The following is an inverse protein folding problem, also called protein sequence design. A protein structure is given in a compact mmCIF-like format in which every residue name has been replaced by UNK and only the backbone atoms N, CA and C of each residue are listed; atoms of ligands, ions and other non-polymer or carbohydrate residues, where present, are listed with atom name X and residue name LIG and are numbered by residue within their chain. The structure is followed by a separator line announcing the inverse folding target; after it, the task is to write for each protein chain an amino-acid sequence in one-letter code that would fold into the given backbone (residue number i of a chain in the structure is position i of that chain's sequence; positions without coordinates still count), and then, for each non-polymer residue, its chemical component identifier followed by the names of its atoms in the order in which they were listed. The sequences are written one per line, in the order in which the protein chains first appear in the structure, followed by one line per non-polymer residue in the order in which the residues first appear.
data_IF_068438797712
#
_entry.id   IF_068438797712
#
_cell.length_a   1.000
_cell.length_b   1.000
_cell.length_c   1.000
_cell.angle_alpha   90.00
_cell.angle_beta   90.00
_cell.angle_gamma   90.00
#
_symmetry.space_group_name_H-M   'P 1'
#
loop_
_entity.id
_entity.type
_entity.pdbx_description
1 polymer ?
#
# COMPACT_ATOMS: atom_id res chain seq x y z
N UNK A 1 -27.94 -9.48 25.74
CA UNK A 1 -26.98 -8.37 25.80
C UNK A 1 -25.99 -8.12 24.76
N UNK A 2 -26.38 -7.01 24.40
CA UNK A 2 -26.07 -6.09 23.29
C UNK A 2 -24.19 -6.82 23.16
N UNK A 3 -23.69 -7.14 21.66
CA UNK A 3 -22.32 -7.53 21.96
C UNK A 3 -21.56 -6.72 21.83
N UNK A 4 -21.47 -5.22 21.66
CA UNK A 4 -21.29 -3.75 22.19
C UNK A 4 -21.45 -3.81 23.98
N UNK A 5 -22.31 -4.29 24.44
CA UNK A 5 -22.58 -3.91 26.17
C UNK A 5 -21.33 -5.04 26.50
N UNK A 6 -21.12 -5.93 26.48
CA UNK A 6 -19.52 -6.94 26.83
C UNK A 6 -18.58 -6.27 26.74
N UNK A 7 -17.78 -5.43 25.84
CA UNK A 7 -17.11 -4.82 25.79
C UNK A 7 -16.95 -3.34 26.58
N UNK A 8 -17.91 -2.51 26.33
CA UNK A 8 -18.10 -1.48 27.21
C UNK A 8 -17.96 -1.64 28.22
N UNK A 9 -18.86 -3.09 29.18
CA UNK A 9 -18.67 -3.21 30.73
C UNK A 9 -17.37 -3.84 30.66
N UNK A 10 -16.59 -4.04 30.13
CA UNK A 10 -15.53 -4.84 31.03
C UNK A 10 -14.44 -4.75 31.54
N UNK A 11 -14.55 -5.18 32.83
CA UNK A 11 -13.39 -5.12 34.16
C UNK A 11 -12.15 -5.10 34.17
N UNK A 12 -11.65 -4.26 34.40
CA UNK A 12 -10.16 -4.03 34.54
C UNK A 12 -9.21 -4.00 35.51
N UNK A 13 -10.54 -4.17 36.78
CA UNK A 13 -9.92 -4.14 37.99
C UNK A 13 -8.41 -4.70 38.50
N UNK A 14 -8.19 -5.86 38.05
CA UNK A 14 -7.40 -7.35 37.73
C UNK A 14 -6.38 -6.70 37.28
N UNK A 15 -6.24 -5.73 36.52
CA UNK A 15 -5.05 -5.87 35.58
C UNK A 15 -4.33 -4.59 35.70
N UNK A 16 -2.69 -5.02 35.79
CA UNK A 16 -1.35 -4.18 36.25
C UNK A 16 -1.58 -3.50 34.56
N UNK A 17 -1.54 -2.40 34.69
CA UNK A 17 -1.32 -1.62 33.77
C UNK A 17 0.15 -1.19 33.48
N UNK A 18 0.80 -1.06 32.32
CA UNK A 18 1.96 -0.13 32.24
C UNK A 18 1.92 1.13 31.26
N UNK A 19 2.40 1.37 30.92
CA UNK A 19 2.43 3.09 30.27
C UNK A 19 2.19 2.58 29.14
N UNK A 20 1.63 1.82 28.48
CA UNK A 20 1.08 1.28 27.22
C UNK A 20 0.79 -0.14 26.93
N UNK A 21 -0.78 -0.04 26.88
CA UNK A 21 -1.57 -1.14 26.50
C UNK A 21 -2.32 -1.19 24.89
N UNK A 22 -2.25 -2.47 24.87
CA UNK A 22 -3.01 -3.26 23.97
C UNK A 22 -4.13 -3.94 24.30
N UNK A 23 -5.50 -3.80 23.95
CA UNK A 23 -6.58 -4.29 24.00
C UNK A 23 -7.33 -4.80 22.83
N UNK A 24 -7.38 -6.22 22.58
CA UNK A 24 -8.00 -7.21 21.42
C UNK A 24 -9.12 -7.37 21.77
N UNK A 25 -10.16 -7.11 20.90
CA UNK A 25 -11.68 -7.72 20.88
C UNK A 25 -12.00 -7.78 19.74
N UNK A 26 -13.17 -8.85 19.75
CA UNK A 26 -14.17 -8.82 18.41
C UNK A 26 -15.79 -8.62 18.76
N UNK A 27 -16.17 -8.25 17.89
CA UNK A 27 -17.52 -7.80 17.41
C UNK A 27 -18.29 -8.16 16.33
N UNK A 28 -19.37 -8.64 16.54
CA UNK A 28 -20.28 -8.95 15.43
C UNK A 28 -20.56 -8.05 14.39
N UNK A 29 -19.93 -8.52 12.79
CA UNK A 29 -20.17 -7.34 11.94
C UNK A 29 -21.72 -6.84 11.54
N UNK A 30 -21.80 -5.71 12.28
CA UNK A 30 -23.14 -5.11 11.99
C UNK A 30 -23.45 -3.75 11.31
N UNK A 31 -22.05 -3.55 10.66
CA UNK A 31 -22.04 -2.06 10.04
C UNK A 31 -20.74 -2.19 8.95
N UNK A 32 -20.50 -1.22 7.72
CA UNK A 32 -19.38 -1.82 6.54
C UNK A 32 -18.14 -0.67 7.17
N UNK A 33 -17.51 -1.02 5.86
CA UNK A 33 -16.02 -0.80 6.21
C UNK A 33 -16.35 1.01 5.54
N UNK A 34 -16.92 1.63 5.11
CA UNK A 34 -17.48 3.10 5.04
C UNK A 34 -17.92 3.49 5.64
N UNK A 35 -18.92 2.80 6.45
CA UNK A 35 -19.41 3.65 7.67
C UNK A 35 -18.45 4.04 8.44
N UNK A 36 -17.85 2.68 8.89
CA UNK A 36 -16.42 3.27 10.02
C UNK A 36 -15.62 3.98 9.45
N UNK A 37 -15.13 3.84 8.13
CA UNK A 37 -14.30 4.68 7.62
C UNK A 37 -14.83 6.59 7.56
N UNK A 38 -16.18 6.69 7.62
CA UNK A 38 -16.70 7.62 7.61
C UNK A 38 -17.49 8.33 9.13
N UNK A 39 -17.34 7.45 10.06
CA UNK A 39 -17.64 7.98 11.17
C UNK A 39 -16.28 8.91 12.11
N UNK A 40 -14.93 8.02 11.44
CA UNK A 40 -13.62 8.74 11.70
C UNK A 40 -13.54 9.97 10.89
N UNK A 41 -14.14 10.79 10.16
CA UNK A 41 -13.95 11.87 9.47
C UNK A 41 -13.06 12.75 9.74
N UNK A 42 -13.47 13.51 11.69
CA UNK A 42 -12.62 13.90 12.21
C UNK A 42 -10.70 13.79 12.08
N UNK A 43 -10.37 12.54 11.65
CA UNK A 43 -9.20 12.00 11.98
C UNK A 43 -8.37 12.09 10.41
N UNK A 44 -8.94 12.74 9.62
CA UNK A 44 -8.66 12.64 7.96
C UNK A 44 -7.60 13.33 7.92
N UNK A 45 -6.30 12.71 7.57
CA UNK A 45 -4.70 12.63 7.46
C UNK A 45 -3.92 11.53 8.61
N UNK A 46 -4.71 10.99 9.01
CA UNK A 46 -4.71 9.53 9.80
C UNK A 46 -5.10 8.47 9.53
N UNK A 47 -5.41 8.30 8.50
CA UNK A 47 -6.27 6.69 8.09
C UNK A 47 -5.56 5.91 7.15
N UNK A 48 -5.66 4.87 7.37
CA UNK A 48 -5.35 4.28 6.22
C UNK A 48 -6.30 2.73 5.81
N UNK A 49 -5.98 2.25 4.82
CA UNK A 49 -6.71 0.95 4.48
C UNK A 49 -6.04 -0.13 3.58
N UNK A 50 -5.93 -1.38 3.80
CA UNK A 50 -5.07 -2.07 3.56
C UNK A 50 -6.06 -3.85 2.93
N UNK A 51 -6.37 -3.61 1.50
CA UNK A 51 -7.21 -4.85 1.42
C UNK A 51 -6.55 -5.41 -0.12
N UNK A 52 -6.19 -6.58 -0.11
CA UNK A 52 -5.08 -7.31 -0.80
C UNK A 52 -5.65 -8.84 -1.18
N UNK A 53 -5.63 -9.17 -2.49
CA UNK A 53 -5.67 -10.62 -2.57
C UNK A 53 -5.55 -11.54 -1.81
N UNK A 54 -4.16 -11.82 -0.93
CA UNK A 54 -4.02 -12.78 -0.39
C UNK A 54 -4.61 -13.03 1.13
N UNK A 55 -4.96 -11.74 1.80
CA UNK A 55 -5.81 -11.19 3.09
C UNK A 55 -7.19 -11.83 3.16
N UNK A 56 -7.60 -10.77 1.50
CA UNK A 56 -9.49 -10.94 1.24
C UNK A 56 -10.29 -9.91 2.36
N UNK A 57 -9.34 -9.44 3.53
CA UNK A 57 -9.86 -8.77 4.46
C UNK A 57 -9.70 -7.27 4.17
N UNK A 58 -10.45 -6.82 5.31
CA UNK A 58 -9.88 -5.26 4.99
C UNK A 58 -9.49 -4.91 6.13
N UNK A 59 -8.05 -4.22 6.05
CA UNK A 59 -7.57 -3.69 7.23
C UNK A 59 -7.51 -2.19 7.50
N UNK A 60 -7.80 -1.67 8.11
CA UNK A 60 -8.17 -0.34 8.55
C UNK A 60 -7.95 0.23 9.66
N UNK A 61 -6.60 1.23 9.65
CA UNK A 61 -6.13 1.93 10.88
C UNK A 61 -6.79 3.42 10.77
N UNK A 62 -6.96 3.58 11.85
CA UNK A 62 -7.72 4.93 12.68
C UNK A 62 -6.75 5.81 13.58
N UNK A 63 -6.60 7.11 13.74
CA UNK A 63 -5.64 7.89 14.38
C UNK A 63 -3.87 7.39 14.42
N UNK A 64 -3.27 8.30 14.82
CA UNK A 64 -1.28 7.77 14.49
C UNK A 64 -1.16 7.88 15.50
N UNK A 65 -1.41 7.20 16.73
CA UNK A 65 -0.75 7.35 18.15
C UNK A 65 1.07 7.34 18.06
N UNK A 66 2.05 6.90 17.30
CA UNK A 66 2.98 6.72 16.94
C UNK A 66 3.46 6.42 15.59
N UNK A 67 4.61 7.41 15.00
CA UNK A 67 4.96 7.61 13.83
C UNK A 67 6.31 7.33 13.79
N UNK A 68 7.00 6.68 12.60
CA UNK A 68 8.77 6.73 12.35
C UNK A 68 8.29 7.77 10.69
N UNK A 69 8.72 8.84 10.64
CA UNK A 69 8.72 9.83 9.58
C UNK A 69 9.98 9.70 9.39
N UNK A 70 10.74 9.40 8.01
CA UNK A 70 12.19 9.71 7.78
C UNK A 70 11.91 10.39 7.03
N UNK A 71 12.96 11.27 6.20
CA UNK A 71 13.30 11.91 4.58
C UNK A 71 14.70 11.63 4.75
N UNK A 72 15.13 10.40 3.49
CA UNK A 72 16.36 10.11 3.50
C UNK A 72 16.25 10.21 1.75
N UNK A 73 17.57 10.33 1.43
CA UNK A 73 17.72 10.49 -0.58
C UNK A 73 17.71 9.20 -0.57
N UNK A 74 17.92 8.30 -0.14
CA UNK A 74 18.44 6.39 -0.26
C UNK A 74 17.45 6.04 0.23
N UNK A 75 16.96 5.15 -0.74
CA UNK A 75 15.67 3.75 0.01
C UNK A 75 16.74 2.80 0.61
N UNK A 76 17.73 2.44 0.56
CA UNK A 76 18.29 1.41 1.30
C UNK A 76 18.83 1.79 2.61
N UNK A 77 19.30 3.40 2.67
CA UNK A 77 19.68 3.80 3.99
C UNK A 77 18.35 3.73 4.79
N UNK A 78 17.36 3.76 4.28
CA UNK A 78 15.96 4.30 5.48
C UNK A 78 15.61 2.81 6.40
N UNK A 79 15.76 1.57 5.81
CA UNK A 79 15.66 0.10 6.11
C UNK A 79 16.86 -0.20 6.44
N UNK A 80 18.48 -0.10 6.80
CA UNK A 80 19.32 0.06 6.93
C UNK A 80 19.74 0.83 8.23
N UNK A 81 19.09 1.98 8.49
CA UNK A 81 19.43 2.49 9.85
C UNK A 81 18.28 1.60 10.71
N UNK A 82 17.80 0.81 11.08
CA UNK A 82 17.34 0.40 11.67
C UNK A 82 16.27 1.29 12.34
N UNK A 83 16.44 2.05 12.61
CA UNK A 83 15.05 3.39 13.36
C UNK A 83 13.58 2.77 13.51
N UNK A 84 13.55 2.58 12.52
CA UNK A 84 11.54 1.59 12.14
C UNK A 84 11.66 0.59 13.37
N UNK A 85 12.47 -0.14 12.46
CA UNK A 85 12.31 -1.68 13.52
C UNK A 85 12.86 -1.67 15.18
N UNK A 86 13.95 -1.05 15.13
CA UNK A 86 14.62 -0.95 16.55
C UNK A 86 13.42 0.40 17.40
N UNK A 87 13.22 1.27 16.89
CA UNK A 87 12.13 1.98 17.73
C UNK A 87 10.91 0.95 17.60
N UNK A 88 10.23 -0.19 16.70
CA UNK A 88 9.28 -0.41 16.94
C UNK A 88 9.55 -1.97 18.09
N UNK A 89 10.77 -2.56 18.10
CA UNK A 89 11.39 -3.51 19.23
C UNK A 89 10.87 -3.05 20.87
N UNK A 90 12.23 -1.94 20.48
CA UNK A 90 11.75 -0.69 21.99
C UNK A 90 10.44 -0.78 22.48
N UNK A 91 9.39 0.06 21.58
CA UNK A 91 8.07 0.00 22.08
C UNK A 91 7.58 -0.98 22.35
N UNK A 92 7.61 -2.10 21.71
CA UNK A 92 7.44 -3.77 22.05
C UNK A 92 7.50 -4.01 23.97
N UNK A 93 8.78 -3.75 24.35
CA UNK A 93 9.03 -3.76 25.18
C UNK A 93 8.39 -3.04 26.35
N UNK A 94 7.65 -1.86 26.06
CA UNK A 94 6.79 -0.84 26.93
C UNK A 94 5.09 -1.18 26.98
N UNK A 95 5.33 -2.68 26.24
CA UNK A 95 3.17 -2.62 25.84
C UNK A 95 2.65 -4.27 26.88
N UNK A 96 1.75 -3.46 27.26
CA UNK A 96 0.99 -4.89 27.89
C UNK A 96 -0.08 -5.20 26.91
N UNK A 97 -0.25 -6.47 26.63
CA UNK A 97 -1.64 -7.02 25.69
C UNK A 97 -2.57 -7.69 26.68
N UNK A 98 -3.67 -7.51 26.24
CA UNK A 98 -5.24 -7.79 26.84
C UNK A 98 -5.73 -7.99 25.67
N UNK A 99 -6.10 -9.53 25.88
CA UNK A 99 -6.96 -9.93 24.96
C UNK A 99 -8.19 -10.47 25.23
N UNK A 100 -9.46 -9.69 25.34
CA UNK A 100 -10.81 -9.85 25.81
C UNK A 100 -11.33 -11.18 25.45
N UNK A 101 -11.03 -11.52 24.05
CA UNK A 101 -11.93 -12.53 23.75
C UNK A 101 -10.79 -14.04 23.58
N UNK A 102 -9.67 -14.09 23.72
CA UNK A 102 -8.27 -15.19 23.30
C UNK A 102 -8.83 -15.32 21.79
N UNK A 103 -8.84 -14.83 21.44
CA UNK A 103 -8.18 -14.59 19.65
C UNK A 103 -6.89 -14.94 19.33
N UNK A 104 -6.33 -15.81 18.32
CA UNK A 104 -5.00 -16.31 17.76
C UNK A 104 -4.57 -15.09 17.20
N UNK A 105 -5.40 -14.36 16.61
CA UNK A 105 -4.58 -13.04 15.68
C UNK A 105 -3.84 -12.15 15.82
N UNK A 106 -2.69 -11.96 15.41
CA UNK A 106 -1.96 -10.84 15.74
C UNK A 106 -1.75 -9.59 15.00
N UNK A 107 -2.65 -9.09 14.81
CA UNK A 107 -2.69 -7.44 14.10
C UNK A 107 -2.15 -6.56 14.56
N UNK A 108 -1.45 -6.42 16.43
CA UNK A 108 -0.72 -5.27 16.51
C UNK A 108 0.66 -5.20 15.85
N UNK A 109 1.19 -3.96 15.26
CA UNK A 109 1.81 -3.59 14.48
C UNK A 109 2.02 -2.20 13.71
N UNK A 110 3.22 -2.17 13.01
CA UNK A 110 3.67 -0.80 12.22
C UNK A 110 3.00 -1.18 10.71
N UNK A 111 2.57 -0.27 10.19
CA UNK A 111 1.96 -0.10 8.60
C UNK A 111 2.10 0.95 8.18
N UNK A 112 2.83 0.84 6.78
CA UNK A 112 3.43 1.89 6.13
C UNK A 112 4.21 1.78 5.24
N UNK A 113 5.25 2.30 4.73
CA UNK A 113 6.30 1.93 3.35
C UNK A 113 7.52 3.00 3.38
N UNK A 114 7.90 2.78 2.53
CA UNK A 114 9.01 3.47 1.75
C UNK A 114 8.81 4.06 0.81
N UNK A 115 9.29 5.26 0.09
CA UNK A 115 9.01 5.72 -1.40
C UNK A 115 10.68 5.48 -1.81
N UNK A 116 11.10 5.99 -3.08
CA UNK A 116 12.12 6.19 -3.76
C UNK A 116 12.74 7.19 -3.10
N UNK A 117 12.24 7.95 -2.50
CA UNK A 117 12.64 9.06 -2.05
C UNK A 117 12.25 10.75 -2.71
N UNK A 118 12.53 11.93 -2.31
CA UNK A 118 12.70 13.00 -2.76
C UNK A 118 11.28 13.39 -2.84
N UNK A 119 10.29 12.72 -1.79
CA UNK A 119 9.32 13.61 -1.48
C UNK A 119 9.14 14.85 -1.90
N UNK A 120 9.65 15.37 -0.70
CA UNK A 120 9.90 16.88 -0.30
C UNK A 120 9.89 17.93 -1.77
N UNK A 121 10.40 17.13 -2.73
CA UNK A 121 10.64 17.98 -4.06
C UNK A 121 9.45 17.86 -5.19
N UNK A 122 8.78 17.23 -4.68
CA UNK A 122 6.95 16.72 -5.49
C UNK A 122 6.36 17.36 -4.95
N UNK A 123 5.48 18.87 -6.07
CA UNK A 123 4.29 18.78 -5.37
C UNK A 123 3.29 17.84 -4.90
N UNK A 124 3.01 17.12 -5.20
CA UNK A 124 1.85 16.22 -5.35
C UNK A 124 2.43 15.08 -4.07
N UNK A 125 3.55 15.00 -3.08
CA UNK A 125 4.23 14.03 -2.63
C UNK A 125 4.54 14.10 -1.03
N UNK A 126 4.72 16.50 -1.38
CA UNK A 126 5.07 17.27 -0.19
C UNK A 126 4.37 16.47 1.06
N UNK A 127 3.29 15.77 1.20
CA UNK A 127 2.85 16.06 2.72
C UNK A 127 3.35 14.51 2.97
N UNK A 128 3.85 13.49 2.15
CA UNK A 128 4.46 12.50 2.41
C UNK A 128 5.38 12.25 2.99
N UNK A 129 6.46 11.78 3.97
CA UNK A 129 7.95 11.37 4.23
C UNK A 129 8.39 10.38 3.03
N UNK A 130 9.68 10.62 3.00
CA UNK A 130 10.11 9.22 2.03
C UNK A 130 10.04 8.01 2.82
N UNK A 131 9.90 8.01 3.81
CA UNK A 131 9.60 6.40 4.85
C UNK A 131 8.44 7.15 5.64
N UNK A 132 7.29 5.83 5.88
CA UNK A 132 6.41 6.52 6.91
C UNK A 132 5.48 5.28 7.66
N UNK A 133 5.92 4.72 8.91
CA UNK A 133 5.39 3.72 9.56
C UNK A 133 4.44 4.60 10.73
N UNK A 134 3.16 3.74 10.94
CA UNK A 134 2.45 4.36 12.19
C UNK A 134 2.13 3.41 12.65
N UNK A 135 2.00 3.19 14.01
CA UNK A 135 0.86 2.60 14.79
C UNK A 135 -0.27 3.29 15.10
N UNK A 136 -1.73 2.42 14.51
CA UNK A 136 -3.09 3.37 14.94
C UNK A 136 -3.22 3.19 16.25
N UNK A 137 -4.41 4.06 16.26
CA UNK A 137 -4.91 4.10 18.07
C UNK A 137 -6.04 3.09 17.94
N UNK A 138 -6.79 3.50 16.45
CA UNK A 138 -7.56 1.60 16.30
C UNK A 138 -7.07 1.11 15.27
N UNK A 139 -7.34 -0.40 15.03
CA UNK A 139 -7.03 -0.76 14.21
C UNK A 139 -8.20 -2.10 14.11
N UNK A 140 -9.10 -1.88 13.17
CA UNK A 140 -10.14 -2.94 12.65
C UNK A 140 -9.67 -3.92 11.36
N UNK A 141 -10.14 -5.26 11.53
CA UNK A 141 -9.85 -5.97 10.63
C UNK A 141 -11.55 -6.44 10.32
N UNK A 142 -12.19 -6.32 9.08
CA UNK A 142 -13.39 -6.43 8.47
C UNK A 142 -13.19 -8.00 8.10
N UNK A 143 -13.55 -9.20 8.33
CA UNK A 143 -13.94 -10.36 8.46
C UNK A 143 -15.12 -10.36 7.62
N UNK A 144 -16.05 -11.88 7.43
CA UNK A 144 -17.08 -11.95 6.73
C UNK A 144 -18.40 -11.59 7.51
N UNK A 145 -18.04 -11.71 8.82
CA UNK A 145 -19.04 -11.84 10.11
C UNK A 145 -18.68 -11.40 11.00
N UNK A 146 -17.22 -10.85 11.23
CA UNK A 146 -16.98 -10.39 12.87
C UNK A 146 -15.82 -9.45 11.97
N UNK A 147 -15.77 -8.03 12.90
CA UNK A 147 -14.97 -7.12 12.98
C UNK A 147 -13.70 -7.37 14.21
N UNK A 148 -12.69 -7.50 14.10
CA UNK A 148 -11.33 -7.41 14.92
C UNK A 148 -10.96 -6.27 14.87
N UNK A 149 -11.01 -5.99 16.38
CA UNK A 149 -10.30 -4.62 16.99
C UNK A 149 -9.18 -5.09 17.39
N UNK A 150 -8.34 -3.91 17.32
CA UNK A 150 -6.88 -3.18 18.37
C UNK A 150 -7.02 -2.49 18.77
N UNK A 151 -7.03 -1.94 20.01
CA UNK A 151 -6.92 -0.52 20.68
C UNK A 151 -5.43 -0.24 20.98
N UNK A 152 -4.89 1.23 20.49
CA UNK A 152 -3.60 1.38 21.31
C UNK A 152 -3.67 2.23 21.81
N UNK A 153 -3.32 2.31 23.80
CA UNK A 153 -3.53 3.21 24.75
C UNK A 153 -2.10 3.56 24.71
N UNK A 154 -2.08 5.13 25.01
CA UNK A 154 -0.62 5.63 25.45
C UNK A 154 -1.08 6.24 27.17
N UNK A 155 -0.99 5.64 27.97
CA UNK A 155 -1.33 6.06 29.45
C UNK A 155 -0.28 7.78 29.83
N UNK A 156 0.66 8.05 29.25
CA UNK A 156 1.49 8.75 29.59
C UNK A 156 0.41 10.28 29.96
N UNK A 157 -0.96 10.22 29.87
CA UNK A 157 -1.49 11.04 30.77
C UNK A 157 -2.23 10.54 31.57
N UNK A 158 -2.49 11.70 32.88
CA UNK A 158 -3.15 11.27 34.00
C UNK A 158 -4.28 11.19 34.14
N UNK A 159 -5.13 10.13 32.97
CA UNK A 159 -6.50 9.82 33.18
C UNK A 159 -6.51 8.84 33.78
N UNK A 160 -7.84 8.52 34.13
CA UNK A 160 -8.58 6.79 34.61
C UNK A 160 -8.35 6.22 33.10
N UNK A 161 -7.77 5.05 33.48
CA UNK A 161 -8.19 4.07 31.86
C UNK A 161 -8.94 3.99 32.18
N UNK A 162 -10.00 3.60 32.69
CA UNK A 162 -11.44 3.41 32.47
C UNK A 162 -12.56 4.66 31.47
N UNK A 163 -12.02 5.46 32.30
CA UNK A 163 -12.50 7.02 31.15
C UNK A 163 -11.93 7.31 29.74
N UNK A 164 -10.44 6.70 29.75
CA UNK A 164 -10.02 6.50 28.49
C UNK A 164 -10.16 5.22 27.80
N UNK A 165 -10.83 4.23 28.44
CA UNK A 165 -11.68 3.09 27.63
C UNK A 165 -12.81 3.90 26.67
N UNK A 166 -13.46 3.88 27.70
CA UNK A 166 -15.08 4.56 27.79
C UNK A 166 -15.06 5.41 26.62
N UNK A 167 -14.33 6.80 26.36
CA UNK A 167 -14.03 7.50 25.42
C UNK A 167 -13.45 6.59 23.89
N UNK A 168 -12.71 5.56 24.10
CA UNK A 168 -11.77 5.11 22.76
C UNK A 168 -12.94 4.13 22.34
N UNK A 169 -13.70 3.86 22.87
CA UNK A 169 -14.68 2.69 22.68
C UNK A 169 -16.34 3.46 22.14
N UNK A 170 -16.27 4.81 22.73
CA UNK A 170 -17.73 5.10 22.51
C UNK A 170 -18.21 4.89 20.77
N UNK A 171 -17.85 5.06 19.86
CA UNK A 171 -17.24 4.58 18.12
C UNK A 171 -18.15 3.58 18.19
N UNK A 172 -18.30 2.23 18.97
CA UNK A 172 -19.05 1.36 18.29
C UNK A 172 -20.54 1.68 18.85
N UNK A 173 -20.83 2.47 20.17
CA UNK A 173 -22.34 2.85 20.38
C UNK A 173 -22.92 3.59 18.85
N UNK A 174 -21.52 4.47 18.20
CA UNK A 174 -22.24 5.39 17.40
C UNK A 174 -22.25 4.50 16.23
N UNK A 175 -21.53 3.72 16.04
CA UNK A 175 -22.38 2.74 14.68
C UNK A 175 -23.15 2.36 14.01
N UNK A 176 -23.61 1.59 15.30
CA UNK A 176 -24.98 1.11 15.13
C UNK A 176 -26.11 1.64 14.21
N UNK A 177 -26.02 3.47 15.49
CA UNK A 177 -27.04 4.38 14.64
C UNK A 177 -26.29 5.56 13.13
N UNK A 178 -25.19 5.17 13.14
CA UNK A 178 -24.31 5.64 12.03
C UNK A 178 -25.10 6.08 10.46
N UNK A 179 -25.61 6.88 10.22
CA UNK A 179 -26.09 6.86 8.62
C UNK A 179 -25.22 7.65 7.64
N UNK A 180 -24.31 6.79 6.70
CA UNK A 180 -23.47 7.32 5.98
C UNK A 180 -24.32 8.47 5.23
N UNK A 181 -23.44 9.74 4.92
CA UNK A 181 -23.68 10.67 4.05
C UNK A 181 -22.45 10.73 3.45
N UNK A 182 -22.12 10.55 2.01
CA UNK A 182 -21.21 10.81 0.90
C UNK A 182 -21.31 11.23 0.01
N UNK A 183 -20.45 12.02 -0.52
CA UNK A 183 -21.31 13.50 -2.03
C UNK A 183 -19.96 12.39 -2.90
N UNK A 184 -20.48 11.49 -3.75
CA UNK A 184 -20.04 10.65 -4.60
C UNK A 184 -19.24 11.96 -5.32
N UNK A 185 -18.18 11.42 -5.80
CA UNK A 185 -17.10 12.13 -6.68
C UNK A 185 -17.46 12.62 -8.32
N UNK A 186 -17.76 13.70 -8.63
CA UNK A 186 -18.38 13.93 -9.94
C UNK A 186 -16.77 14.63 -10.96
N UNK A 187 -16.81 14.43 -11.62
CA UNK A 187 -15.46 14.87 -12.66
C UNK A 187 -15.72 15.84 -13.13
N UNK A 188 -15.20 17.37 -13.31
CA UNK A 188 -15.68 18.47 -13.45
C UNK A 188 -14.58 18.42 -14.78
N UNK A 189 -12.74 18.19 -14.56
CA UNK A 189 -12.23 18.54 -16.13
C UNK A 189 -10.97 17.23 -15.67
N UNK A 190 -10.76 16.75 -16.60
CA UNK A 190 -9.65 15.75 -16.72
C UNK A 190 -8.59 16.74 -18.08
N UNK A 191 -6.99 16.70 -17.43
CA UNK A 191 -6.55 17.10 -18.43
C UNK A 191 -4.62 16.90 -18.32
N UNK A 192 -4.22 16.35 -19.19
CA UNK A 192 -2.61 15.67 -19.02
C UNK A 192 -1.97 16.81 -18.59
N UNK A 193 -0.55 16.24 -17.68
CA UNK A 193 0.28 16.50 -17.18
C UNK A 193 1.59 16.79 -17.96
N UNK A 194 2.04 18.02 -18.47
CA UNK A 194 3.24 17.97 -19.59
C UNK A 194 3.17 16.87 -20.65
N UNK A 195 2.08 16.99 -21.70
CA UNK A 195 1.83 15.69 -22.36
C UNK A 195 2.87 15.81 -23.45
N UNK A 196 3.79 16.87 -23.86
CA UNK A 196 4.98 17.07 -24.52
C UNK A 196 5.74 16.29 -24.04
N UNK A 197 6.17 15.84 -22.95
CA UNK A 197 7.15 15.79 -21.96
C UNK A 197 7.53 13.78 -22.05
N UNK A 198 6.16 13.59 -21.64
CA UNK A 198 5.71 12.37 -21.85
C UNK A 198 5.83 11.57 -23.27
N UNK A 199 5.17 12.31 -24.50
CA UNK A 199 5.41 12.10 -25.64
C UNK A 199 6.99 11.64 -25.87
N UNK A 200 7.31 12.64 -25.75
CA UNK A 200 9.24 12.44 -25.62
C UNK A 200 9.79 11.37 -25.28
N UNK A 201 9.93 11.05 -23.78
CA UNK A 201 9.76 9.81 -23.05
C UNK A 201 9.67 8.74 -23.71
N UNK A 202 8.40 8.82 -24.71
CA UNK A 202 8.00 7.07 -25.24
C UNK A 202 9.23 6.94 -26.24
N UNK A 203 9.24 8.32 -27.08
CA UNK A 203 10.23 8.03 -28.55
C UNK A 203 11.79 8.00 -27.91
N UNK A 204 12.06 8.63 -27.01
CA UNK A 204 13.28 7.87 -26.08
C UNK A 204 13.70 6.91 -25.84
N UNK A 205 12.49 6.79 -25.47
CA UNK A 205 13.04 5.09 -24.79
C UNK A 205 12.49 3.70 -25.73
N UNK A 206 11.83 4.26 -26.52
CA UNK A 206 11.56 2.94 -27.96
C UNK A 206 12.84 3.15 -28.88
N UNK A 207 13.43 4.47 -28.82
CA UNK A 207 14.87 4.31 -29.38
C UNK A 207 15.94 3.68 -28.89
N UNK A 208 16.02 3.84 -27.44
CA UNK A 208 16.60 2.71 -26.62
C UNK A 208 16.95 1.41 -26.83
N UNK A 209 15.34 1.03 -26.94
CA UNK A 209 14.92 -0.18 -26.70
C UNK A 209 15.58 -1.03 -28.45
N UNK A 210 14.91 -0.31 -29.46
CA UNK A 210 15.43 -0.31 -30.74
C UNK A 210 17.32 -0.76 -30.91
N UNK A 211 18.19 0.07 -30.21
CA UNK A 211 19.10 -0.09 -30.36
C UNK A 211 19.64 -1.48 -29.34
N UNK A 212 18.95 -2.01 -28.41
CA UNK A 212 18.85 -3.14 -27.53
C UNK A 212 20.17 -2.52 -26.56
N UNK A 213 19.98 -0.78 -25.61
CA UNK A 213 20.18 -0.50 -24.76
C UNK A 213 19.57 -0.68 -23.68
N UNK A 214 18.33 -0.75 -24.37
CA UNK A 214 16.99 -1.02 -23.03
C UNK A 214 16.12 -2.22 -23.40
N UNK A 215 16.02 -3.45 -22.71
CA UNK A 215 15.18 -4.35 -23.10
C UNK A 215 13.66 -4.12 -23.08
N UNK A 216 13.22 -3.16 -21.57
CA UNK A 216 11.83 -2.46 -21.21
C UNK A 216 12.10 -1.47 -20.30
N UNK A 217 11.17 -0.84 -20.38
CA UNK A 217 10.72 0.73 -19.19
C UNK A 217 9.78 1.21 -18.99
N UNK A 218 9.04 1.22 -17.98
CA UNK A 218 7.69 1.45 -17.18
C UNK A 218 7.95 3.04 -17.03
N UNK A 219 7.11 3.76 -18.38
CA UNK A 219 6.60 4.99 -18.17
C UNK A 219 5.57 5.37 -17.44
N UNK A 220 5.02 6.66 -16.85
CA UNK A 220 4.38 7.17 -15.85
C UNK A 220 3.51 8.32 -17.07
N UNK A 221 2.50 8.50 -17.23
CA UNK A 221 1.53 9.62 -17.56
C UNK A 221 1.08 9.82 -16.32
N UNK A 222 0.72 11.23 -16.52
CA UNK A 222 0.30 11.54 -15.35
C UNK A 222 -0.68 12.47 -15.62
N UNK A 223 -2.04 12.45 -15.24
CA UNK A 223 -3.69 13.13 -15.44
C UNK A 223 -3.74 14.27 -13.96
N UNK A 224 -3.97 15.03 -14.54
CA UNK A 224 -4.66 15.99 -13.26
C UNK A 224 -6.31 15.82 -13.78
N UNK A 225 -7.56 15.10 -12.25
CA UNK A 225 -8.49 15.21 -12.31
C UNK A 225 -8.98 16.08 -11.39
N UNK A 226 -10.25 17.28 -11.84
CA UNK A 226 -10.49 18.19 -10.60
C UNK A 226 -11.89 17.74 -10.74
N UNK A 227 -12.12 17.40 -9.45
CA UNK A 227 -14.11 17.25 -9.18
C UNK A 227 -14.61 18.72 -8.54
N UNK A 228 -15.89 18.18 -9.12
CA UNK A 228 -16.58 19.06 -8.15
C UNK A 228 -16.76 19.73 -6.95
N UNK A 229 -16.70 18.75 -6.14
CA UNK A 229 -16.37 19.24 -4.62
C UNK A 229 -15.28 18.33 -3.91
N UNK A 230 -15.11 19.05 -3.05
CA UNK A 230 -13.89 17.82 -1.84
C UNK A 230 -14.26 16.54 -1.47
N UNK A 231 -13.58 15.49 -1.83
CA UNK A 231 -13.86 14.29 -1.49
C UNK A 231 -12.82 14.11 -0.30
N UNK A 232 -13.40 12.75 0.13
CA UNK A 232 -13.11 11.71 1.28
C UNK A 232 -12.46 10.41 1.19
N UNK A 233 -11.95 9.75 1.93
CA UNK A 233 -11.22 8.44 1.34
C UNK A 233 -12.63 7.61 1.60
N UNK A 234 -13.55 7.94 2.58
CA UNK A 234 -14.34 7.08 2.35
C UNK A 234 -15.36 7.16 0.92
N UNK A 235 -15.77 7.90 0.51
CA UNK A 235 -16.30 8.14 -0.78
C UNK A 235 -15.37 7.69 -1.80
N UNK A 236 -14.04 8.27 -2.45
CA UNK A 236 -13.49 7.24 -2.81
C UNK A 236 -13.49 5.80 -2.62
N UNK A 237 -13.21 5.02 -1.62
CA UNK A 237 -13.10 4.02 -1.19
C UNK A 237 -14.34 3.05 -1.96
N UNK A 238 -15.59 3.64 -1.60
CA UNK A 238 -17.06 3.30 -1.57
C UNK A 238 -16.90 2.09 -2.28
N UNK A 239 -17.11 2.73 -3.59
CA UNK A 239 -16.94 1.92 -5.05
C UNK A 239 -16.13 0.73 -5.05
N UNK A 240 -14.70 1.05 -4.95
CA UNK A 240 -13.87 -0.17 -4.32
C UNK A 240 -14.35 -1.37 -3.36
N UNK A 241 -15.02 -1.18 -2.34
CA UNK A 241 -15.23 -2.12 -0.98
C UNK A 241 -16.39 -3.06 -2.21
N UNK A 242 -17.65 -1.92 -2.65
CA UNK A 242 -19.03 -2.52 -3.46
C UNK A 242 -18.50 -3.94 -4.35
N UNK A 243 -17.92 -3.09 -5.21
CA UNK A 243 -16.89 -3.81 -6.64
C UNK A 243 -16.04 -4.85 -5.93
N UNK A 244 -15.89 -5.11 -4.55
CA UNK A 244 -14.94 -6.68 -3.85
C UNK A 244 -13.80 -6.54 -4.82
N UNK A 245 -13.33 -5.07 -5.17
CA UNK A 245 -11.88 -4.62 -5.52
C UNK A 245 -10.90 -4.88 -4.44
N UNK A 246 -9.30 -4.92 -4.64
CA UNK A 246 -7.82 -4.46 -3.59
C UNK A 246 -7.43 -3.51 -3.80
N UNK A 247 -7.07 -3.52 -2.81
CA UNK A 247 -6.44 -1.70 -3.24
C UNK A 247 -5.61 -1.14 -1.56
N UNK A 248 -5.02 -0.11 -1.96
CA UNK A 248 -4.92 0.11 -0.55
C UNK A 248 -4.03 2.06 -0.41
N UNK A 249 -4.90 2.56 0.60
CA UNK A 249 -5.41 3.62 0.88
C UNK A 249 -4.10 4.05 1.97
N UNK A 250 -3.59 5.51 2.02
CA UNK A 250 -3.58 5.91 3.05
C UNK A 250 -3.06 7.33 3.08
N UNK A 251 -3.77 8.08 4.00
CA UNK A 251 -3.63 9.58 4.44
C UNK A 251 -2.54 9.90 4.92
N UNK A 252 -1.89 11.39 4.60
CA UNK A 252 -1.11 11.90 5.45
C UNK A 252 -1.18 13.70 5.50
N UNK A 253 -1.59 13.95 6.50
CA UNK A 253 -1.76 15.37 6.52
C UNK A 253 -2.85 16.27 5.81
N UNK A 254 -2.71 15.84 4.38
CA UNK A 254 -4.38 16.65 3.99
C UNK A 254 -4.16 15.97 2.41
N UNK A 255 -3.02 15.04 2.32
CA UNK A 255 -3.04 14.17 0.80
C UNK A 255 -3.79 13.04 1.31
N UNK A 256 -4.34 12.01 0.47
CA UNK A 256 -4.26 10.39 0.35
C UNK A 256 -3.60 9.74 -0.75
N UNK A 257 -3.25 8.50 -0.76
CA UNK A 257 -2.66 8.06 -2.00
C UNK A 257 -3.93 6.78 -1.58
N UNK A 258 -4.02 6.52 -3.22
CA UNK A 258 -4.67 5.46 -3.02
C UNK A 258 -4.08 4.26 -4.46
N UNK A 259 -3.66 3.31 -4.15
CA UNK A 259 -3.28 2.45 -5.33
C UNK A 259 -4.16 1.23 -5.43
N UNK A 260 -4.33 0.66 -6.79
CA UNK A 260 -5.47 -0.13 -6.66
C UNK A 260 -4.67 -1.50 -7.62
N UNK A 261 -4.75 -2.92 -7.18
CA UNK A 261 -4.28 -3.97 -7.34
C UNK A 261 -2.90 -3.77 -6.84
N UNK A 262 -2.81 -3.85 -6.10
CA UNK A 262 -1.69 -3.59 -5.12
C UNK A 262 -0.74 -5.43 -5.72
N UNK A 263 0.30 -5.31 -5.95
CA UNK A 263 1.29 -6.45 -6.06
C UNK A 263 1.94 -7.10 -5.02
N UNK A 264 1.58 -8.11 -4.23
CA UNK A 264 2.57 -8.53 -3.16
C UNK A 264 4.20 -8.48 -3.47
N UNK A 265 5.02 -7.80 -3.21
CA UNK A 265 6.27 -8.20 -3.33
C UNK A 265 7.12 -8.78 -1.82
N UNK A 266 6.52 -8.62 -1.01
CA UNK A 266 7.74 -9.77 0.40
C UNK A 266 6.60 -10.56 1.39
N UNK A 267 6.19 -11.76 1.43
CA UNK A 267 5.90 -11.65 2.54
C UNK A 267 6.75 -12.96 3.56
N UNK A 268 6.93 -12.52 5.04
CA UNK A 268 8.11 -13.20 5.68
C UNK A 268 7.01 -14.03 7.01
N UNK A 269 7.16 -14.95 7.40
CA UNK A 269 6.35 -15.44 7.97
C UNK A 269 6.95 -16.83 8.46
N UNK A 270 7.23 -17.11 10.13
CA UNK A 270 7.57 -18.46 11.00
C UNK A 270 8.78 -18.67 10.09
N UNK A 271 10.04 -17.70 9.58
CA UNK A 271 11.40 -17.67 9.35
C UNK A 271 11.10 -17.81 7.63
N UNK A 272 10.00 -18.33 6.96
CA UNK A 272 10.13 -18.29 5.32
C UNK A 272 9.91 -17.27 5.12
N UNK A 273 10.91 -16.48 4.15
CA UNK A 273 11.40 -15.83 2.99
C UNK A 273 10.38 -16.03 1.85
N UNK A 274 9.83 -15.17 1.34
CA UNK A 274 8.95 -15.23 0.31
C UNK A 274 9.25 -13.83 -0.83
N UNK A 275 9.60 -13.69 -1.79
CA UNK A 275 10.37 -12.79 -2.69
C UNK A 275 9.66 -12.79 -4.03
N UNK A 276 8.97 -12.08 -4.43
CA UNK A 276 7.83 -11.59 -5.93
C UNK A 276 8.44 -11.19 -6.78
N UNK A 277 8.56 -11.75 -7.79
CA UNK A 277 9.03 -11.22 -8.88
C UNK A 277 8.22 -11.44 -9.68
N UNK A 278 7.39 -10.31 -10.35
CA UNK A 278 6.48 -10.11 -11.29
C UNK A 278 7.12 -9.80 -12.94
N UNK A 279 7.25 -10.64 -13.56
CA UNK A 279 7.17 -11.03 -14.94
C UNK A 279 6.77 -10.65 -16.51
N UNK A 280 5.29 -10.76 -15.74
CA UNK A 280 4.47 -11.14 -17.26
C UNK A 280 3.36 -10.21 -16.57
N UNK A 281 2.81 -9.56 -17.83
CA UNK A 281 1.29 -9.83 -17.61
C UNK A 281 0.62 -9.68 -18.91
N UNK A 282 -0.24 -10.41 -18.88
CA UNK A 282 -0.94 -11.06 -19.99
C UNK A 282 -2.53 -10.19 -20.02
N UNK A 283 -3.15 -10.28 -21.23
CA UNK A 283 -4.57 -9.53 -20.83
C UNK A 283 -5.27 -10.70 -21.61
N UNK A 284 -6.30 -11.21 -21.14
CA UNK A 284 -7.66 -12.52 -21.47
C UNK A 284 -7.51 -12.50 -22.47
N UNK A 285 -7.96 -10.85 -23.19
CA UNK A 285 -9.21 -10.84 -24.16
C UNK A 285 -7.93 -10.03 -25.62
N UNK A 286 -6.94 -10.08 -25.28
CA UNK A 286 -5.74 -9.09 -25.92
C UNK A 286 -4.42 -10.09 -26.34
N UNK A 287 -4.54 -11.19 -27.44
CA UNK A 287 -3.67 -11.79 -28.15
C UNK A 287 -2.64 -10.66 -28.30
N UNK A 288 -2.38 -9.87 -28.88
CA UNK A 288 -1.33 -9.15 -29.23
C UNK A 288 0.11 -8.59 -28.13
N UNK A 289 -1.04 -8.42 -26.72
CA UNK A 289 -0.12 -8.35 -25.96
C UNK A 289 0.53 -9.44 -25.06
N UNK A 290 1.60 -9.68 -24.95
CA UNK A 290 2.57 -10.91 -24.17
C UNK A 290 3.62 -10.19 -24.04
N UNK A 291 3.52 -9.51 -22.54
CA UNK A 291 5.06 -9.22 -22.30
C UNK A 291 6.25 -10.12 -21.89
N UNK A 292 6.44 -10.82 -23.64
CA UNK A 292 7.89 -11.48 -22.77
C UNK A 292 9.11 -10.44 -22.72
N UNK A 293 9.79 -11.10 -21.13
CA UNK A 293 10.94 -10.71 -20.71
C UNK A 293 11.55 -11.69 -21.25
N UNK A 294 13.24 -11.67 -20.98
CA UNK A 294 14.42 -12.80 -20.37
C UNK A 294 14.13 -12.89 -19.03
N UNK A 295 13.20 -13.85 -18.84
CA UNK A 295 12.56 -13.67 -17.41
C UNK A 295 13.47 -14.55 -16.81
N UNK A 296 14.14 -15.68 -17.14
CA UNK A 296 15.32 -16.43 -16.56
C UNK A 296 16.61 -15.52 -16.01
N UNK A 297 16.88 -14.45 -17.15
CA UNK A 297 17.65 -13.70 -16.77
C UNK A 297 17.55 -12.98 -15.52
N UNK A 298 16.56 -12.42 -15.52
CA UNK A 298 15.96 -11.41 -14.22
C UNK A 298 15.57 -12.15 -13.14
N UNK A 299 15.11 -13.45 -13.39
CA UNK A 299 15.15 -14.12 -12.32
C UNK A 299 16.79 -14.84 -11.56
N UNK A 300 17.33 -14.94 -12.46
CA UNK A 300 18.36 -15.44 -11.57
C UNK A 300 19.71 -13.98 -11.17
N UNK A 301 19.45 -13.10 -11.53
CA UNK A 301 19.80 -11.79 -11.59
C UNK A 301 19.84 -11.06 -9.88
N UNK A 302 18.59 -11.19 -9.28
CA UNK A 302 17.38 -11.09 -8.28
C UNK A 302 18.14 -12.34 -7.24
N UNK A 303 17.95 -13.57 -7.56
CA UNK A 303 18.64 -14.67 -7.00
C UNK A 303 19.74 -14.73 -6.67
N UNK A 304 20.66 -14.44 -7.56
CA UNK A 304 22.04 -14.27 -6.85
C UNK A 304 22.14 -13.29 -6.11
N UNK A 305 21.66 -12.32 -6.06
CA UNK A 305 22.04 -10.95 -5.24
C UNK A 305 21.36 -11.16 -3.82
N UNK A 306 19.65 -12.05 -3.57
CA UNK A 306 19.43 -12.70 -2.27
C UNK A 306 20.35 -14.04 -2.10
N UNK A 307 21.07 -14.25 -2.59
CA UNK A 307 21.93 -15.53 -2.59
C UNK A 307 23.32 -15.07 -1.79
N UNK A 308 24.04 -14.00 -2.63
CA UNK A 308 25.24 -14.05 -2.00
C UNK A 308 24.35 -12.43 -0.59
N UNK A 309 23.96 -11.99 -0.62
CA UNK A 309 23.55 -11.32 0.81
C UNK A 309 23.15 -12.13 1.84
N UNK A 310 22.07 -13.38 2.01
CA UNK A 310 21.78 -14.11 2.99
C UNK A 310 22.88 -15.52 3.56
N UNK A 311 23.89 -15.43 2.23
CA UNK A 311 24.18 -17.04 2.42
C UNK A 311 23.91 -17.97 2.42
N UNK A 312 22.52 -18.26 1.52
CA UNK A 312 21.71 -18.80 1.48
C UNK A 312 21.13 -19.17 0.49
N UNK A 313 20.70 -20.58 0.32
CA UNK A 313 20.46 -20.91 -1.53
C UNK A 313 18.21 -20.76 -1.55
N UNK A 314 17.87 -19.94 -2.51
CA UNK A 314 16.79 -19.77 -2.55
C UNK A 314 16.26 -20.78 -3.50
N UNK A 315 14.62 -21.51 -3.65
CA UNK A 315 14.25 -22.09 -4.27
C UNK A 315 13.42 -21.00 -5.06
N UNK A 316 13.28 -21.39 -6.75
CA UNK A 316 12.08 -20.64 -7.33
C UNK A 316 11.01 -21.23 -7.73
N UNK A 317 9.96 -20.72 -7.27
CA UNK A 317 8.35 -21.51 -7.72
C UNK A 317 7.63 -20.21 -8.62
N UNK A 318 7.17 -20.86 -9.80
CA UNK A 318 6.39 -20.05 -10.80
C UNK A 318 5.06 -19.79 -10.50
N UNK A 319 3.76 -18.97 -10.36
CA UNK A 319 2.26 -18.93 -9.82
C UNK A 319 2.00 -17.69 -10.93
N UNK A 320 0.77 -18.04 -10.60
CA UNK A 320 -0.47 -16.69 -11.33
C UNK A 320 -0.92 -16.18 -10.53
N UNK A 321 -1.37 -15.10 -10.94
CA UNK A 321 -2.92 -14.06 -10.40
C UNK A 321 -3.56 -13.65 -11.14
N UNK A 322 -4.60 -14.18 -10.82
CA UNK A 322 -6.14 -13.13 -12.07
C UNK A 322 -6.45 -12.00 -11.33
N UNK A 323 -6.20 -10.99 -11.79
CA UNK A 323 -6.45 -9.69 -11.51
C UNK A 323 -7.44 -8.85 -12.23
N UNK A 324 -8.88 -9.48 -12.05
CA UNK A 324 -9.87 -8.86 -13.26
C UNK A 324 -10.10 -9.62 -14.37
N UNK A 325 -9.45 -8.92 -15.60
CA UNK A 325 -9.47 -9.63 -16.31
C UNK A 325 -7.53 -10.00 -17.28
N UNK A 326 -7.15 -9.65 -15.98
CA UNK A 326 -5.27 -9.46 -16.31
C UNK A 326 -4.80 -11.13 -15.73
N UNK A 327 -4.36 -11.33 -16.34
CA UNK A 327 -2.95 -12.47 -15.70
C UNK A 327 -1.79 -12.39 -15.41
N UNK A 328 -1.13 -12.03 -14.02
CA UNK A 328 -0.09 -11.72 -13.81
C UNK A 328 0.79 -13.30 -13.65
N UNK A 329 1.80 -13.39 -14.03
CA UNK A 329 2.60 -14.39 -14.35
C UNK A 329 3.75 -13.74 -13.05
N UNK A 330 3.96 -14.28 -12.11
CA UNK A 330 5.27 -14.09 -11.16
C UNK A 330 6.22 -15.68 -10.95
N UNK A 331 7.50 -15.07 -10.41
CA UNK A 331 8.33 -16.12 -9.89
C UNK A 331 8.43 -15.79 -8.33
N UNK A 332 8.31 -16.67 -7.50
CA UNK A 332 8.87 -16.78 -5.75
C UNK A 332 10.13 -17.24 -5.64
N UNK A 333 11.03 -16.15 -5.11
CA UNK A 333 12.30 -16.86 -4.31
C UNK A 333 11.89 -16.85 -3.14
N UNK A 334 11.82 -18.31 -2.53
CA UNK A 334 12.16 -18.62 -1.27
C UNK A 334 12.73 -19.45 -0.44
N UNK A 335 13.29 -18.87 0.36
CA UNK A 335 14.25 -19.34 1.63
C UNK A 335 13.48 -19.83 3.04
N UNK A 336 14.66 -20.17 4.15
CA UNK A 336 14.44 -19.85 5.48
C UNK A 336 15.24 -18.94 5.59
N UNK A 337 14.82 -17.92 6.89
CA UNK A 337 16.11 -16.83 7.26
C UNK A 337 15.16 -16.35 8.64
N UNK A 338 16.16 -17.04 9.53
CA UNK A 338 15.95 -17.15 11.10
C UNK A 338 16.16 -15.52 11.63
N UNK A 339 17.02 -14.79 11.01
CA UNK A 339 16.76 -13.48 11.21
C UNK A 339 15.96 -12.42 10.80
N UNK A 340 14.89 -12.14 11.42
CA UNK A 340 13.91 -11.53 11.21
C UNK A 340 13.91 -10.30 10.73
N UNK A 341 14.77 -9.46 11.49
CA UNK A 341 15.75 -7.92 10.67
C UNK A 341 15.89 -8.03 9.27
N UNK A 342 16.53 -9.21 9.41
CA UNK A 342 17.67 -9.22 7.83
C UNK A 342 16.68 -9.71 7.08
N UNK A 343 15.36 -10.58 7.00
CA UNK A 343 14.46 -10.94 6.36
C UNK A 343 14.18 -9.37 5.64
N UNK A 344 13.17 -8.60 6.80
CA UNK A 344 12.69 -7.45 5.88
C UNK A 344 13.75 -6.85 5.12
N UNK A 345 14.83 -6.76 5.87
CA UNK A 345 15.73 -6.14 4.24
C UNK A 345 15.72 -6.80 2.86
N UNK A 346 15.68 -7.76 2.71
CA UNK A 346 15.07 -7.88 1.24
C UNK A 346 14.77 -7.23 0.45
N UNK A 347 13.13 -6.11 1.10
CA UNK A 347 12.85 -5.01 0.57
C UNK A 347 13.78 -4.52 -0.30
N UNK A 348 14.87 -3.70 0.27
CA UNK A 348 16.01 -3.18 -0.21
C UNK A 348 16.68 -3.65 -1.46
N UNK A 349 16.38 -5.34 -1.58
CA UNK A 349 17.62 -6.03 -2.72
C UNK A 349 16.40 -6.17 -3.69
N UNK A 350 14.75 -6.24 -3.03
CA UNK A 350 13.99 -6.48 -4.43
C UNK A 350 13.53 -4.70 -5.13
N UNK A 351 13.82 -3.82 -4.45
CA UNK A 351 12.98 -2.40 -4.99
C UNK A 351 14.62 -1.94 -5.47
N UNK A 352 13.87 -1.58 -6.72
CA UNK A 352 12.86 -1.32 -7.91
C UNK A 352 12.85 -2.78 -8.49
N UNK A 353 11.74 -3.67 -8.48
CA UNK A 353 11.45 -4.63 -8.97
C UNK A 353 11.22 -4.32 -10.67
N UNK A 354 12.27 -5.63 -11.49
CA UNK A 354 11.95 -5.14 -12.62
C UNK A 354 11.39 -4.70 -13.24
N UNK A 355 9.59 -5.11 -13.24
CA UNK A 355 9.10 -5.03 -14.06
C UNK A 355 8.09 -3.48 -13.77
N UNK A 356 8.67 -2.96 -12.83
CA UNK A 356 8.57 -1.28 -12.55
C UNK A 356 9.20 0.21 -13.18
N UNK A 357 10.78 -0.17 -13.15
CA UNK A 357 11.00 0.55 -13.73
C UNK A 357 11.69 0.24 -15.06
N UNK A 358 12.50 -1.12 -15.03
CA UNK A 358 12.70 -1.05 -16.52
C UNK A 358 14.15 -2.54 -16.36
N UNK A 359 14.65 -2.78 -17.61
CA UNK A 359 15.80 -3.64 -17.35
C UNK A 359 16.40 -3.50 -18.82
N UNK A 360 17.95 -3.87 -18.66
CA UNK A 360 18.59 -3.60 -17.62
C UNK A 360 18.38 -2.39 -16.45
N UNK A 361 18.96 -2.40 -15.12
CA UNK A 361 18.21 -2.27 -14.28
C UNK A 361 19.33 -0.51 -14.59
N UNK A 362 20.43 -0.56 -14.51
CA UNK A 362 21.02 0.70 -14.66
C UNK A 362 21.29 1.26 -16.06
N UNK A 363 20.54 1.23 -17.09
CA UNK A 363 20.38 1.56 -18.02
C UNK A 363 18.88 2.26 -17.90
N UNK A 364 17.96 1.92 -16.97
CA UNK A 364 16.52 2.46 -16.47
C UNK A 364 17.16 2.93 -15.91
N UNK A 365 18.12 3.31 -14.64
CA UNK A 365 18.23 4.55 -13.88
C UNK A 365 18.64 5.58 -14.94
N UNK A 366 20.04 5.83 -15.25
CA UNK A 366 20.35 6.13 -16.20
C UNK A 366 19.62 6.93 -17.35
N UNK A 367 18.18 6.50 -17.59
CA UNK A 367 17.00 7.08 -18.71
C UNK A 367 16.29 8.00 -17.69
N UNK A 368 16.17 7.13 -16.54
CA UNK A 368 15.04 8.91 -15.68
C UNK A 368 16.30 9.46 -14.93
N UNK A 369 17.62 9.22 -14.84
CA UNK A 369 18.08 10.70 -14.43
C UNK A 369 18.68 11.57 -15.53
N UNK A 370 18.46 11.37 -16.60
CA UNK A 370 18.97 12.34 -17.96
C UNK A 370 17.51 13.21 -17.72
N UNK A 371 16.70 12.44 -17.18
CA UNK A 371 14.81 13.39 -17.29
C UNK A 371 14.82 14.63 -15.98
N UNK A 372 15.53 14.49 -15.41
CA UNK A 372 15.45 14.92 -14.38
C UNK A 372 14.22 15.05 -13.56
N UNK A 373 13.50 13.35 -13.81
CA UNK A 373 12.46 13.26 -13.36
C UNK A 373 11.82 13.25 -11.69
N UNK A 374 11.26 14.08 -11.32
CA UNK A 374 11.99 14.24 -9.57
C UNK A 374 10.37 13.53 -8.97
N UNK A 375 10.96 12.58 -8.31
CA UNK A 375 10.14 12.04 -7.60
C UNK A 375 8.58 11.53 -7.55
N UNK A 376 8.94 10.05 -8.19
CA UNK A 376 7.63 9.60 -8.32
C UNK A 376 7.30 9.31 -6.48
N UNK A 377 7.75 9.42 -5.96
CA UNK A 377 6.98 9.12 -4.41
C UNK A 377 6.79 7.54 -3.92
N UNK A 378 5.66 7.33 -3.32
CA UNK A 378 4.92 6.04 -3.51
C UNK A 378 4.57 5.51 -4.72
N UNK A 379 4.44 5.97 -5.68
CA UNK A 379 4.56 5.18 -7.11
C UNK A 379 5.59 3.84 -7.48
N UNK A 380 4.74 2.53 -7.74
CA UNK A 380 5.84 1.16 -7.22
C UNK A 380 6.57 1.27 -5.96
N UNK A 381 6.34 2.02 -4.80
CA UNK A 381 6.71 1.47 -4.06
C UNK A 381 6.47 0.44 -2.92
N UNK A 382 7.35 0.31 -2.10
CA UNK A 382 6.36 -0.88 -1.31
C UNK A 382 5.72 -0.43 -0.02
N UNK A 383 4.07 -1.10 0.14
CA UNK A 383 3.79 -0.41 1.11
C UNK A 383 3.19 -1.69 1.77
N UNK A 384 2.79 -1.80 2.96
CA UNK A 384 2.35 -2.77 4.03
C UNK A 384 2.57 -2.81 5.82
N UNK A 385 3.37 -4.25 6.06
CA UNK A 385 3.41 -4.05 7.85
C UNK A 385 4.12 -4.83 8.10
N UNK A 386 4.67 -4.85 9.60
CA UNK A 386 4.87 -5.70 10.21
C UNK A 386 4.37 -6.14 11.45
N UNK A 387 3.87 -6.89 11.82
CA UNK A 387 3.65 -7.35 13.06
C UNK A 387 3.95 -7.45 13.83
N UNK A 388 3.46 -7.50 15.52
CA UNK A 388 4.35 -8.02 16.65
C UNK A 388 5.49 -8.91 17.00
N UNK A 389 4.91 -9.73 15.88
CA UNK A 389 6.32 -11.32 15.81
C UNK A 389 6.98 -10.91 14.85
N UNK A 390 7.33 -9.73 14.14
CA UNK A 390 7.84 -9.58 13.34
C UNK A 390 7.87 -10.29 11.80
N UNK A 391 6.82 -10.89 11.50
CA UNK A 391 5.67 -11.01 10.04
C UNK A 391 5.96 -9.95 9.48
N UNK A 392 5.94 -10.28 8.05
CA UNK A 392 6.18 -8.56 7.31
C UNK A 392 5.19 -9.02 5.85
N UNK A 393 4.32 -8.34 5.61
CA UNK A 393 4.09 -8.11 4.45
C UNK A 393 4.10 -7.08 3.51
N UNK A 394 4.39 -7.05 2.37
CA UNK A 394 4.80 -5.42 1.94
C UNK A 394 3.90 -5.79 0.13
N UNK A 395 2.95 -4.97 -0.64
CA UNK A 395 3.23 -4.79 -1.61
C UNK A 395 3.13 -3.25 -2.26
N UNK A 396 3.54 -3.89 -3.74
CA UNK A 396 3.99 -3.20 -4.81
C UNK A 396 2.82 -2.10 -4.97
N UNK A 397 2.44 -0.45 -4.87
CA UNK A 397 1.58 0.42 -4.98
C UNK A 397 1.71 0.80 -6.39
N UNK A 398 1.65 -0.04 -7.53
CA UNK A 398 1.14 0.42 -8.84
C UNK A 398 0.10 1.42 -8.77
N UNK A 399 -1.17 1.31 -10.33
CA UNK A 399 -1.88 2.30 -10.34
C UNK A 399 -2.92 3.10 -9.59
N UNK A 400 -1.65 4.30 -9.39
CA UNK A 400 -1.84 4.81 -7.88
C UNK A 400 -2.87 6.67 -8.49
N UNK A 401 -3.52 6.81 -7.35
CA UNK A 401 -3.81 8.24 -7.22
C UNK A 401 -3.42 9.17 -6.16
N UNK A 402 -3.10 10.35 -6.32
CA UNK A 402 -2.90 11.25 -5.03
C UNK A 402 -3.80 12.14 -4.97
N UNK A 403 -5.22 12.32 -4.05
CA UNK A 403 -6.05 13.38 -4.01
C UNK A 403 -5.93 14.81 -2.81
N UNK A 404 -6.44 15.58 -2.75
CA UNK A 404 -5.51 16.53 -2.60
C UNK A 404 -6.81 17.79 -2.77
N UNK A 405 -7.71 17.53 -1.11
CA UNK A 405 -8.73 17.99 -1.75
C UNK A 405 -9.90 17.68 -3.27
N UNK A 406 -10.23 18.37 -4.19
CA UNK A 406 -11.08 18.53 -4.83
C UNK A 406 -10.16 18.19 -6.11
N UNK A 407 -8.61 18.16 -6.01
CA UNK A 407 -7.43 17.67 -7.11
C UNK A 407 -7.08 16.19 -7.05
N UNK A 408 -7.08 15.62 -8.02
CA UNK A 408 -6.83 14.21 -7.90
C UNK A 408 -5.62 14.45 -9.13
N UNK A 409 -4.36 13.85 -8.93
CA UNK A 409 -3.21 13.44 -9.70
C UNK A 409 -3.23 11.98 -10.10
N UNK A 410 -3.59 11.30 -11.31
CA UNK A 410 -3.71 9.74 -11.51
C UNK A 410 -2.10 9.29 -12.30
N UNK A 411 -1.93 8.51 -11.96
CA UNK A 411 -0.16 7.64 -12.07
C UNK A 411 -0.68 6.40 -13.10
N UNK A 412 -0.50 7.13 -14.33
CA UNK A 412 -0.80 5.62 -15.50
C UNK A 412 0.13 5.19 -15.56
N UNK A 413 0.44 3.93 -15.42
CA UNK A 413 1.96 3.39 -15.57
C UNK A 413 1.65 2.38 -17.54
N UNK A 414 2.54 2.74 -17.95
CA UNK A 414 2.98 2.08 -19.16
C UNK A 414 4.11 1.33 -19.21
N UNK A 415 4.28 0.23 -19.63
CA UNK A 415 5.38 -0.33 -20.15
C UNK A 415 5.47 -0.07 -21.55
N UNK A 416 6.87 -0.28 -22.06
CA UNK A 416 7.83 -0.30 -22.89
C UNK A 416 8.31 -1.71 -23.18
N UNK A 417 8.46 -2.46 -24.25
CA UNK A 417 9.05 -3.47 -24.79
C UNK A 417 9.31 -3.27 -26.09
N UNK A 418 10.09 -4.38 -27.10
CA UNK A 418 10.60 -4.12 -28.15
C UNK A 418 9.15 -5.02 -29.00
N UNK A 419 9.13 -4.63 -30.31
CA UNK A 419 7.83 -4.39 -30.79
C UNK A 419 6.61 -3.62 -30.78
N UNK A 420 6.71 -2.85 -29.82
CA UNK A 420 5.74 -1.56 -29.54
C UNK A 420 6.33 -0.48 -30.76
N UNK A 421 4.93 0.29 -31.28
CA UNK A 421 5.17 1.29 -31.55
C UNK A 421 4.53 2.47 -30.90
N UNK A 422 5.25 3.58 -31.06
CA UNK A 422 4.54 5.21 -30.53
C UNK A 422 2.68 4.95 -30.33
N UNK A 423 2.24 5.00 -31.76
CA UNK A 423 1.00 5.27 -31.81
C UNK A 423 0.43 4.14 -30.53
N UNK A 424 0.65 2.74 -30.45
CA UNK A 424 0.07 1.65 -29.91
C UNK A 424 -0.44 1.88 -28.21
N UNK A 425 1.22 2.47 -27.94
CA UNK A 425 1.48 3.11 -26.72
C UNK A 425 0.40 3.83 -26.13
N UNK A 426 0.53 4.54 -27.03
CA UNK A 426 -0.46 6.27 -26.75
C UNK A 426 -1.79 5.65 -26.71
N UNK A 427 -2.65 4.89 -27.50
CA UNK A 427 -3.97 4.88 -27.38
C UNK A 427 -3.80 3.83 -26.37
N UNK A 428 -3.06 2.73 -25.97
CA UNK A 428 -3.04 1.81 -24.85
C UNK A 428 -3.35 2.79 -23.44
N UNK A 429 -2.15 3.89 -23.15
CA UNK A 429 -2.30 4.60 -22.47
C UNK A 429 -3.37 5.30 -21.93
N UNK A 430 -4.52 5.69 -23.84
CA UNK A 430 -5.55 6.68 -23.62
C UNK A 430 -6.80 5.99 -22.93
N UNK A 431 -6.76 4.28 -23.15
CA UNK A 431 -7.58 3.36 -22.90
C UNK A 431 -7.72 2.79 -21.20
N UNK A 432 -6.43 2.95 -20.77
CA UNK A 432 -5.97 2.21 -19.24
C UNK A 432 -6.46 3.91 -18.45
N UNK A 433 -6.57 4.78 -18.63
CA UNK A 433 -6.45 6.38 -18.48
C UNK A 433 -8.34 6.25 -18.09
N UNK A 434 -9.08 6.30 -19.93
CA UNK A 434 -9.98 5.96 -19.56
C UNK A 434 -10.88 4.90 -18.40
N UNK A 435 -10.32 3.93 -18.63
CA UNK A 435 -10.66 2.69 -17.56
C UNK A 435 -10.49 2.86 -16.09
N UNK A 436 -9.53 3.99 -15.57
CA UNK A 436 -9.43 5.04 -14.52
C UNK A 436 -10.27 5.34 -14.02
N UNK A 437 -10.62 6.46 -14.63
CA UNK A 437 -11.36 7.15 -14.59
C UNK A 437 -13.22 7.31 -14.57
N UNK A 438 -13.17 5.99 -14.64
CA UNK A 438 -14.57 5.11 -13.98
C UNK A 438 -14.59 5.08 -13.06
N UNK A 439 -13.74 5.16 -11.90
CA UNK A 439 -13.45 5.07 -10.72
C UNK A 439 -14.30 5.88 -9.96
N UNK A 440 -14.46 7.21 -10.95
CA UNK A 440 -15.36 8.45 -10.32
C UNK A 440 -16.65 8.64 -11.07
N UNK A 441 -16.89 7.90 -12.05
CA UNK A 441 -18.13 8.10 -13.11
C UNK A 441 -19.29 6.55 -12.54
N UNK A 442 -19.67 6.31 -11.45
CA UNK A 442 -20.46 5.24 -10.71
C UNK A 442 -22.00 4.83 -11.25
N UNK A 443 -22.30 6.02 -12.11
CA UNK A 443 -23.42 5.87 -12.12
C UNK A 443 -24.01 5.59 -13.62
N UNK A 444 -23.36 5.45 -14.78
CA UNK A 444 -23.63 5.30 -15.85
C UNK A 444 -23.62 3.74 -16.48
N UNK A 445 -22.98 2.97 -15.60
CA UNK A 445 -22.85 1.09 -15.75
C UNK A 445 -24.22 0.80 -14.73
N UNK A 446 -25.08 0.62 -14.99
CA UNK A 446 -26.37 -0.32 -14.75
C UNK A 446 -26.84 -1.42 -16.09
#
# INVERSE_FOLDING_TARGET
MNDYQRIIDYNFSDIVLDDKLVVKFKVKKTFNESQFISLFSSKRGERFIIRTPDTKHAIIGIGYESTWLLDSNDFLTSFDNSSVLSGFEELKTQVTFLDIDEHDEEYFGIYGGVSDGQNKNSQEWVDFSDTTFVIPGILAVFKEEEVYFTLFFNMKEEKDFTSLWHERIQFLEELENYKEKLNEPHISVVRDIYPELWQEDIRSALLQIEKDELKRIVLSRKNLVLLENNTSLAALTRYLFIKNRYFIAFESKKSLFLSTNPLISLDYQEENLNAYLYLKQEDLFDDDFSIMCDEEEIINEYKENLEKHYDTSFKVSEDTVLMGKKLDLYSVLQSKIENKEQAIKALSLLYPIPLIKGFPEEAAHDFFEEKNDIGYGYWYSPFGYINNDLNAKFYTCGNMMISQNNMITLFTSILLSKDQTYNKVVERSDEIVKSRLRLFNHLEEE
#
